data_IF_699317716225
#
_entry.id   IF_699317716225
#
_cell.length_a   1.000
_cell.length_b   1.000
_cell.length_c   1.000
_cell.angle_alpha   90.00
_cell.angle_beta   90.00
_cell.angle_gamma   90.00
#
_symmetry.space_group_name_H-M   'P 1'
#
loop_
_entity.id
_entity.type
_entity.pdbx_description
1 polymer ?
#
# COMPACT_ATOMS: atom_id res chain seq x y z
N UNK A 1 -2.71 -31.41 10.66
CA UNK A 1 -3.02 -30.45 9.49
C UNK A 1 -2.87 -29.13 10.02
N UNK A 2 -2.26 -28.25 9.24
CA UNK A 2 -2.07 -26.82 9.32
C UNK A 2 -3.31 -26.12 9.43
N UNK A 3 -3.57 -25.14 10.57
CA UNK A 3 -4.65 -23.91 10.36
C UNK A 3 -4.82 -23.75 9.41
N UNK A 4 -5.78 -23.64 8.46
CA UNK A 4 -6.32 -22.56 7.47
C UNK A 4 -7.33 -21.57 8.07
N UNK A 5 -7.41 -20.49 7.68
CA UNK A 5 -8.71 -19.20 7.41
C UNK A 5 -9.30 -19.28 6.14
N UNK A 6 -10.42 -19.29 6.38
CA UNK A 6 -11.17 -19.52 4.77
C UNK A 6 -12.17 -18.08 4.55
N UNK A 7 -11.95 -17.11 3.90
CA UNK A 7 -12.90 -16.10 3.71
C UNK A 7 -13.36 -16.04 2.01
N UNK A 8 -14.43 -15.24 1.80
CA UNK A 8 -14.76 -14.71 0.57
C UNK A 8 -14.51 -13.16 0.40
N UNK A 9 -13.26 -12.72 -0.09
CA UNK A 9 -13.38 -11.32 -0.59
C UNK A 9 -14.24 -11.07 -1.82
N UNK A 10 -13.96 -9.76 -1.97
CA UNK A 10 -14.81 -9.44 -3.54
C UNK A 10 -13.91 -9.71 -4.89
N UNK A 11 -12.74 -10.42 -4.71
CA UNK A 11 -12.00 -10.94 -5.34
C UNK A 11 -10.46 -11.93 -4.92
N UNK A 12 -11.27 -12.94 -4.82
CA UNK A 12 -10.47 -13.83 -4.30
C UNK A 12 -9.20 -14.04 -5.07
N UNK A 13 -9.67 -14.54 -6.80
CA UNK A 13 -8.49 -14.71 -7.30
C UNK A 13 -7.10 -13.69 -7.41
N UNK A 14 -7.65 -11.89 -7.04
CA UNK A 14 -6.78 -10.91 -7.76
C UNK A 14 -5.84 -10.76 -5.85
N UNK A 15 -6.76 -11.30 -4.76
CA UNK A 15 -5.83 -11.09 -3.52
C UNK A 15 -4.76 -12.11 -3.51
N UNK A 16 -5.27 -13.89 -4.25
CA UNK A 16 -4.32 -14.75 -3.95
C UNK A 16 -2.78 -14.43 -5.03
N UNK A 17 -3.58 -13.90 -6.16
CA UNK A 17 -2.43 -13.22 -6.63
C UNK A 17 -1.69 -12.27 -6.18
N UNK A 18 -1.79 -11.61 -5.34
CA UNK A 18 -1.58 -10.47 -4.46
C UNK A 18 -0.61 -10.99 -3.43
N UNK A 19 -0.83 -11.60 -2.57
CA UNK A 19 -0.20 -12.51 -1.44
C UNK A 19 0.76 -13.13 -2.17
N UNK A 20 0.93 -14.40 -3.66
CA UNK A 20 1.91 -14.69 -3.61
C UNK A 20 2.79 -14.10 -4.20
N UNK A 21 2.64 -13.03 -5.03
CA UNK A 21 3.53 -11.76 -5.41
C UNK A 21 4.72 -11.54 -4.62
N UNK A 22 4.06 -10.80 -3.32
CA UNK A 22 4.76 -10.72 -1.96
C UNK A 22 5.69 -11.44 -1.68
N UNK A 23 4.99 -12.58 -1.31
CA UNK A 23 5.54 -13.85 -0.89
C UNK A 23 6.97 -14.23 -1.94
N UNK A 24 7.03 -13.67 -3.18
CA UNK A 24 7.97 -13.95 -3.74
C UNK A 24 9.47 -13.29 -3.01
N UNK A 25 9.19 -12.35 -2.21
CA UNK A 25 10.13 -11.63 -1.36
C UNK A 25 10.64 -12.97 -0.68
N UNK A 26 10.21 -13.43 0.02
CA UNK A 26 10.43 -14.09 1.32
C UNK A 26 11.99 -14.81 1.21
N UNK A 27 11.98 -15.84 0.32
CA UNK A 27 13.40 -16.33 0.02
C UNK A 27 14.32 -15.62 0.12
N UNK A 28 14.24 -14.36 0.41
CA UNK A 28 15.53 -13.04 0.38
C UNK A 28 15.35 -12.58 1.94
N UNK A 29 14.22 -13.15 2.93
CA UNK A 29 14.28 -12.46 3.88
C UNK A 29 13.38 -11.24 4.26
N UNK A 30 12.46 -10.98 3.11
CA UNK A 30 11.16 -10.53 3.02
C UNK A 30 10.28 -10.95 3.89
N UNK A 31 9.40 -9.88 4.43
CA UNK A 31 8.10 -10.30 5.35
C UNK A 31 7.27 -11.27 4.93
N UNK A 32 6.78 -12.36 6.00
CA UNK A 32 6.61 -13.51 5.84
C UNK A 32 4.84 -12.90 5.28
N UNK A 33 4.28 -13.56 4.74
CA UNK A 33 3.04 -13.47 3.89
C UNK A 33 1.88 -14.33 3.98
N UNK A 34 0.78 -14.62 4.44
CA UNK A 34 -0.13 -15.81 4.70
C UNK A 34 0.32 -16.59 3.51
N UNK A 35 0.43 -17.45 3.50
CA UNK A 35 0.23 -19.14 2.28
C UNK A 35 -1.33 -18.90 1.87
N UNK A 36 -1.13 -18.99 0.44
CA UNK A 36 -2.51 -19.30 -0.13
C UNK A 36 -2.77 -20.79 -0.58
N UNK A 37 -3.16 -21.13 0.37
CA UNK A 37 -3.27 -23.06 0.07
C UNK A 37 -4.39 -23.29 -0.86
N UNK A 38 -5.75 -22.66 -0.82
CA UNK A 38 -6.42 -22.48 -1.78
C UNK A 38 -7.26 -22.11 -2.66
N UNK A 39 -7.87 -21.29 -3.95
CA UNK A 39 -8.49 -20.11 -4.33
C UNK A 39 -9.66 -20.81 -5.33
N UNK A 40 -10.92 -20.22 -5.12
CA UNK A 40 -11.62 -20.36 -6.34
C UNK A 40 -12.55 -18.99 -6.49
N UNK A 41 -13.02 -18.68 -7.05
CA UNK A 41 -13.92 -17.62 -8.03
C UNK A 41 -14.62 -17.09 -6.39
N UNK A 42 -15.24 -17.73 -5.12
CA UNK A 42 -15.70 -16.93 -3.90
C UNK A 42 -15.05 -17.36 -3.30
N UNK A 43 -14.08 -18.17 -3.11
CA UNK A 43 -13.75 -18.53 -1.58
C UNK A 43 -11.66 -18.44 -1.69
N UNK A 44 -11.33 -17.54 -1.19
CA UNK A 44 -9.91 -17.63 -0.70
C UNK A 44 -9.66 -18.80 0.46
N UNK A 45 -8.73 -19.51 0.95
CA UNK A 45 -8.00 -20.24 1.82
C UNK A 45 -6.61 -19.91 2.02
N UNK A 46 -6.48 -19.53 3.18
CA UNK A 46 -4.79 -18.50 3.69
C UNK A 46 -4.81 -19.69 4.53
N UNK A 47 -3.05 -19.56 5.02
CA UNK A 47 -2.64 -19.95 6.10
C UNK A 47 -3.11 -19.27 7.22
N UNK A 48 -3.14 -19.66 8.52
CA UNK A 48 -4.46 -19.20 9.76
C UNK A 48 -2.66 -18.29 10.70
N UNK A 49 -2.48 -17.41 10.93
CA UNK A 49 -1.91 -16.47 11.39
C UNK A 49 -2.04 -16.26 12.96
N UNK A 50 -1.46 -16.90 13.66
CA UNK A 50 -2.07 -16.67 15.35
C UNK A 50 -1.57 -14.82 15.78
N UNK A 51 -2.58 -14.65 16.05
CA UNK A 51 -2.00 -13.21 16.79
C UNK A 51 -1.47 -13.17 17.95
N UNK A 52 -0.48 -12.60 18.05
CA UNK A 52 0.48 -12.80 19.15
C UNK A 52 0.66 -11.16 20.11
N UNK A 53 1.17 -10.37 21.17
CA UNK A 53 1.38 -9.52 21.49
C UNK A 53 2.59 -8.62 21.26
N UNK A 54 2.06 -7.38 20.53
CA UNK A 54 3.41 -6.77 19.86
C UNK A 54 4.34 -6.84 20.61
N UNK A 55 5.71 -6.69 20.08
CA UNK A 55 7.31 -6.11 20.79
C UNK A 55 8.00 -5.56 19.78
N UNK A 56 8.37 -4.56 20.47
CA UNK A 56 9.54 -2.96 19.73
C UNK A 56 10.25 -3.81 19.09
N UNK A 57 10.77 -5.41 19.19
CA UNK A 57 11.48 -5.76 18.71
C UNK A 57 11.25 -6.53 17.40
N UNK A 58 9.85 -7.49 17.42
CA UNK A 58 9.21 -7.86 16.07
C UNK A 58 8.89 -6.37 15.48
N UNK A 59 8.30 -5.59 15.62
CA UNK A 59 8.44 -4.16 15.41
C UNK A 59 9.42 -3.85 14.41
N UNK A 60 10.23 -3.95 14.77
CA UNK A 60 11.74 -3.56 14.07
C UNK A 60 12.14 -4.61 13.03
N UNK A 61 11.98 -6.14 13.49
CA UNK A 61 12.18 -7.01 12.68
C UNK A 61 11.25 -6.93 11.22
N UNK A 62 9.93 -6.27 11.61
CA UNK A 62 9.00 -6.46 10.46
C UNK A 62 9.74 -5.18 9.29
N UNK A 63 10.34 -4.17 9.74
CA UNK A 63 10.27 -3.29 9.41
C UNK A 63 11.37 -3.30 8.34
N UNK A 64 12.89 -4.24 8.91
CA UNK A 64 13.78 -4.54 7.89
C UNK A 64 13.01 -5.40 7.04
N UNK A 65 12.33 -6.63 7.39
CA UNK A 65 11.97 -7.60 6.61
C UNK A 65 10.79 -6.76 5.32
N UNK A 66 10.18 -5.34 5.38
CA UNK A 66 9.35 -5.05 4.82
C UNK A 66 10.29 -4.17 3.39
N UNK A 67 11.45 -3.61 3.85
CA UNK A 67 12.28 -3.32 3.14
C UNK A 67 12.71 -4.44 1.80
N UNK A 68 13.23 -5.58 1.93
CA UNK A 68 13.26 -6.75 1.69
C UNK A 68 12.25 -6.80 0.64
N UNK A 69 10.75 -6.82 1.03
CA UNK A 69 9.58 -7.22 0.27
C UNK A 69 9.36 -6.12 -0.82
N UNK A 70 9.89 -5.06 -0.67
CA UNK A 70 9.58 -3.63 -1.15
C UNK A 70 10.77 -3.81 -2.41
N UNK A 71 11.65 -4.50 -1.78
CA UNK A 71 13.01 -4.38 -3.19
C UNK A 71 12.89 -5.80 -3.76
N UNK A 72 11.85 -6.07 -3.54
CA UNK A 72 11.78 -6.89 -4.74
C UNK A 72 11.42 -6.65 -6.21
N UNK A 73 10.94 -5.31 -5.90
CA UNK A 73 10.97 -4.75 -6.98
C UNK A 73 8.93 -5.13 -8.29
N UNK A 74 8.94 -4.18 -8.98
CA UNK A 74 7.94 -4.33 -9.72
C UNK A 74 8.19 -3.41 -11.08
N UNK A 75 7.25 -3.67 -12.17
CA UNK A 75 7.51 -3.39 -13.93
C UNK A 75 7.51 -1.87 -13.89
N UNK A 76 6.37 -1.53 -13.62
CA UNK A 76 5.75 0.11 -13.64
C UNK A 76 5.06 0.58 -12.33
N UNK A 77 4.52 1.83 -12.43
CA UNK A 77 3.73 2.50 -11.64
C UNK A 77 2.52 1.97 -11.67
N UNK A 78 1.87 1.29 -10.48
CA UNK A 78 0.67 0.76 -10.90
C UNK A 78 0.19 -0.61 -11.25
N UNK A 79 1.36 -1.31 -11.88
CA UNK A 79 1.26 -2.49 -12.21
C UNK A 79 0.61 -3.37 -11.34
N UNK A 80 -0.36 -4.64 -12.19
CA UNK A 80 -0.71 -5.65 -10.84
C UNK A 80 0.37 -6.33 -10.70
N UNK A 81 0.22 -7.67 -9.92
CA UNK A 81 0.96 -8.65 -9.49
C UNK A 81 1.11 -9.23 -11.20
N UNK A 82 2.52 -9.90 -11.11
CA UNK A 82 3.33 -10.57 -12.10
C UNK A 82 1.84 -11.97 -12.96
N UNK A 83 1.27 -11.75 -13.86
CA UNK A 83 0.72 -12.77 -14.77
C UNK A 83 -1.09 -12.70 -14.42
N UNK A 84 -1.62 -11.80 -13.12
CA UNK A 84 -2.55 -10.84 -12.90
C UNK A 84 -3.21 -9.69 -13.66
N UNK A 85 -4.65 -10.07 -14.98
CA UNK A 85 -5.04 -9.29 -15.67
C UNK A 85 -6.23 -8.54 -15.14
N UNK A 86 -6.65 -9.01 -14.42
CA UNK A 86 -8.04 -8.42 -13.38
C UNK A 86 -7.85 -6.63 -12.89
N UNK A 87 -8.78 -6.55 -12.56
CA UNK A 87 -8.98 -5.30 -10.79
C UNK A 87 -8.04 -6.09 -10.10
N UNK A 88 -8.14 -4.48 -8.92
CA UNK A 88 -7.97 -5.04 -7.55
C UNK A 88 -9.23 -3.97 -6.74
N UNK A 89 -9.73 -4.59 -5.73
CA UNK A 89 -10.25 -4.43 -5.07
C UNK A 89 -9.91 -4.03 -3.14
N UNK A 90 -10.17 -3.01 -2.75
CA UNK A 90 -9.84 -2.71 -1.16
C UNK A 90 -11.37 -2.74 -0.24
N UNK A 91 -11.48 -4.14 0.18
CA UNK A 91 -13.07 -4.53 0.73
C UNK A 91 -14.16 -3.94 -0.63
N UNK A 92 -15.38 -3.32 -0.61
CA UNK A 92 -16.14 -3.35 -2.01
C UNK A 92 -15.50 -1.74 -2.79
N UNK A 93 -14.04 -1.00 -2.40
CA UNK A 93 -13.91 -0.30 -3.44
C UNK A 93 -12.77 -0.70 -4.69
N UNK A 94 -13.52 -0.63 -5.63
CA UNK A 94 -12.74 -0.93 -6.65
C UNK A 94 -11.20 0.03 -6.97
N UNK A 95 -10.36 -0.57 -7.35
CA UNK A 95 -8.98 0.90 -7.09
C UNK A 95 -8.46 0.38 -8.34
N UNK A 96 -8.28 1.51 -9.16
CA UNK A 96 -7.70 1.39 -10.45
C UNK A 96 -6.12 0.24 -10.30
N UNK A 97 -5.81 -0.29 -10.97
CA UNK A 97 -4.60 -0.83 -11.60
C UNK A 97 -4.08 -0.53 -13.14
N UNK A 98 -2.61 -0.50 -13.30
CA UNK A 98 -2.30 -0.13 -14.89
C UNK A 98 -1.97 -1.55 -15.24
N UNK A 99 -3.44 -2.17 -16.39
CA UNK A 99 -2.74 -3.26 -16.64
C UNK A 99 -1.87 -2.94 -18.18
N UNK A 100 -1.85 -2.27 -19.00
CA UNK A 100 -1.20 -2.50 -19.74
C UNK A 100 0.30 -1.31 -19.51
N UNK A 101 1.39 -1.91 -19.56
CA UNK A 101 2.18 -1.11 -19.53
C UNK A 101 2.77 0.25 -20.33
N UNK A 102 2.01 0.26 -21.80
CA UNK A 102 2.02 1.66 -22.66
C UNK A 102 1.32 2.99 -22.01
N UNK A 103 -0.12 2.27 -20.49
CA UNK A 103 -0.51 3.53 -20.28
C UNK A 103 0.26 3.97 -19.00
N UNK A 104 1.67 3.47 -18.14
CA UNK A 104 2.45 3.51 -16.84
C UNK A 104 2.24 5.06 -17.23
N UNK A 105 2.49 5.42 -15.88
CA UNK A 105 2.65 6.69 -15.66
C UNK A 105 4.33 7.33 -15.76
N UNK A 106 4.94 8.14 -15.94
CA UNK A 106 6.16 8.57 -16.06
C UNK A 106 6.79 8.86 -14.58
N UNK A 107 6.22 9.13 -13.75
CA UNK A 107 6.79 9.14 -12.20
C UNK A 107 5.85 8.63 -11.37
N UNK A 108 5.99 8.56 -9.88
CA UNK A 108 5.19 8.31 -8.73
C UNK A 108 4.25 9.42 -8.55
N UNK A 109 4.82 10.19 -8.71
CA UNK A 109 3.28 11.53 -8.16
C UNK A 109 2.28 11.63 -9.83
N UNK A 110 2.75 11.26 -10.92
CA UNK A 110 1.94 11.14 -12.30
C UNK A 110 0.98 10.08 -11.61
N UNK A 111 1.24 8.64 -11.42
CA UNK A 111 1.01 7.61 -11.17
C UNK A 111 -0.02 8.10 -9.58
N UNK A 112 -0.07 8.86 -8.82
CA UNK A 112 -0.70 8.90 -7.59
C UNK A 112 -1.73 9.96 -7.44
N UNK A 113 -1.62 10.94 -8.68
CA UNK A 113 -2.46 12.19 -9.00
C UNK A 113 -3.46 11.67 -9.57
N UNK A 114 -3.46 10.79 -10.68
CA UNK A 114 -4.37 9.73 -11.36
C UNK A 114 -5.24 8.75 -11.05
N UNK A 115 -4.37 8.12 -9.99
CA UNK A 115 -5.47 6.75 -9.97
C UNK A 115 -4.99 6.77 -8.26
N UNK A 116 -4.89 7.18 -7.48
CA UNK A 116 -4.95 7.44 -6.47
C UNK A 116 -5.99 8.76 -5.71
N UNK A 117 -5.34 9.90 -6.40
CA UNK A 117 -5.92 11.32 -5.94
C UNK A 117 -8.00 11.87 -6.48
N UNK A 118 -6.76 11.77 -7.63
CA UNK A 118 -8.23 12.15 -8.58
C UNK A 118 -9.46 11.43 -8.90
N UNK A 119 -8.88 9.97 -8.91
CA UNK A 119 -9.83 8.68 -9.19
C UNK A 119 -11.02 8.77 -7.99
N UNK A 120 -10.55 9.21 -7.04
CA UNK A 120 -11.42 9.00 -5.44
C UNK A 120 -12.17 10.43 -5.36
N UNK A 121 -11.64 11.17 -5.27
CA UNK A 121 -11.77 13.05 -5.87
C UNK A 121 -13.42 12.88 -6.46
N UNK A 122 -12.81 12.22 -7.96
CA UNK A 122 -14.39 12.19 -9.28
C UNK A 122 -14.95 11.67 -8.44
N UNK A 123 -15.05 10.43 -7.67
CA UNK A 123 -16.32 9.86 -7.18
C UNK A 123 -16.94 10.80 -6.06
N UNK A 124 -16.03 11.23 -4.88
CA UNK A 124 -16.80 12.08 -4.32
C UNK A 124 -17.38 12.99 -4.77
N UNK A 125 -17.12 13.74 -5.73
CA UNK A 125 -17.87 15.11 -6.56
C UNK A 125 -19.13 14.21 -7.33
N UNK A 126 -19.05 13.49 -7.66
CA UNK A 126 -20.43 12.44 -8.61
C UNK A 126 -21.09 12.20 -7.28
N UNK A 127 -20.54 11.72 -6.46
CA UNK A 127 -22.03 11.81 -5.60
C UNK A 127 -22.17 12.74 -4.54
N UNK A 128 -21.71 14.09 -4.81
CA UNK A 128 -22.21 14.93 -4.30
C UNK A 128 -21.67 15.12 -2.37
N UNK A 129 -21.17 14.51 -2.45
CA UNK A 129 -20.13 14.50 -0.89
C UNK A 129 -19.39 15.34 -0.54
N UNK A 130 -18.61 16.20 -1.80
CA UNK A 130 -17.80 17.13 -1.84
C UNK A 130 -18.05 18.12 -2.59
N UNK A 131 -17.74 19.34 -2.78
CA UNK A 131 -18.17 20.73 -3.10
C UNK A 131 -17.23 20.76 -4.28
N UNK A 132 -17.67 21.69 -5.30
CA UNK A 132 -16.62 22.10 -6.14
C UNK A 132 -15.19 22.94 -5.77
N UNK A 133 -15.65 23.65 -4.89
CA UNK A 133 -14.39 24.21 -4.19
C UNK A 133 -13.23 23.23 -3.46
N UNK A 134 -14.16 21.88 -3.07
CA UNK A 134 -13.30 20.93 -2.08
C UNK A 134 -12.59 19.99 -3.00
N UNK A 135 -13.01 19.79 -4.18
CA UNK A 135 -12.33 19.07 -5.57
C UNK A 135 -11.57 19.86 -5.98
N UNK A 136 -11.58 20.99 -6.22
CA UNK A 136 -10.44 22.15 -6.56
C UNK A 136 -9.59 21.56 -5.58
N UNK A 137 -9.23 21.59 -4.38
CA UNK A 137 -8.29 21.37 -3.46
C UNK A 137 -7.52 19.89 -3.74
N UNK A 138 -7.71 19.00 -4.15
CA UNK A 138 -7.47 18.08 -4.98
C UNK A 138 -6.62 17.82 -6.10
N UNK A 139 -7.52 18.66 -6.80
CA UNK A 139 -6.63 18.90 -8.58
C UNK A 139 -5.97 19.43 -8.53
N UNK A 140 -5.86 20.65 -7.54
CA UNK A 140 -4.12 21.26 -7.35
C UNK A 140 -3.21 20.59 -6.81
N UNK A 141 -3.69 20.00 -6.15
CA UNK A 141 -2.73 18.92 -5.55
C UNK A 141 -2.07 18.21 -6.30
N UNK A 142 -2.76 17.21 -7.33
CA UNK A 142 -2.82 16.92 -8.35
C UNK A 142 -2.08 17.43 -9.60
N UNK A 143 -1.92 18.25 -9.91
CA UNK A 143 -1.32 19.45 -10.18
C UNK A 143 0.42 19.43 -10.15
N UNK A 144 0.37 19.51 -8.90
CA UNK A 144 1.61 19.52 -8.18
C UNK A 144 2.37 18.17 -8.00
N UNK A 145 1.53 17.55 -7.89
CA UNK A 145 1.80 15.69 -7.96
C UNK A 145 2.77 15.41 -9.17
N UNK A 146 1.68 15.97 -10.48
CA UNK A 146 1.86 15.65 -11.94
C UNK A 146 3.17 16.44 -12.08
N UNK A 147 3.62 17.35 -11.43
CA UNK A 147 4.73 18.35 -11.50
C UNK A 147 6.43 18.12 -11.25
N UNK A 148 5.92 17.13 -10.46
CA UNK A 148 7.36 16.34 -9.70
C UNK A 148 7.24 16.57 -8.60
N UNK A 149 6.63 17.77 -7.93
CA UNK A 149 7.10 18.43 -6.72
C UNK A 149 7.59 17.43 -5.52
N UNK A 150 6.77 16.45 -5.12
CA UNK A 150 6.97 15.11 -4.27
C UNK A 150 7.87 14.41 -4.89
N UNK A 151 8.14 13.98 -6.22
CA UNK A 151 8.67 12.87 -6.61
C UNK A 151 10.52 12.89 -5.81
N UNK A 152 10.37 11.77 -5.34
CA UNK A 152 11.80 11.29 -4.52
C UNK A 152 12.14 9.85 -5.21
N UNK A 153 13.60 9.68 -4.97
CA UNK A 153 13.96 8.24 -5.38
C UNK A 153 13.41 7.28 -4.35
N UNK A 154 13.26 6.17 -4.66
CA UNK A 154 13.09 4.83 -3.98
C UNK A 154 13.95 4.67 -2.66
N UNK A 155 13.59 4.31 -1.46
CA UNK A 155 14.40 3.40 -0.54
C UNK A 155 15.72 3.06 -1.03
N UNK A 156 16.95 2.87 -0.39
CA UNK A 156 18.15 2.28 -0.83
C UNK A 156 17.98 0.67 -1.72
N UNK A 157 17.61 -0.25 -1.14
CA UNK A 157 17.79 -0.99 -1.10
C UNK A 157 16.68 -1.41 -2.82
N UNK A 158 15.63 -1.06 -3.14
CA UNK A 158 15.11 -1.21 -4.11
C UNK A 158 15.83 -0.53 -5.23
N UNK A 159 16.60 0.29 -5.11
CA UNK A 159 17.43 1.11 -6.09
C UNK A 159 18.48 0.41 -5.99
N UNK A 160 19.00 -0.18 -5.14
CA UNK A 160 20.30 -1.61 -5.32
C UNK A 160 19.79 -2.70 -5.58
N UNK A 161 18.87 -2.96 -5.74
CA UNK A 161 18.49 -4.23 -6.73
C UNK A 161 17.82 -4.02 -7.94
N UNK A 162 17.91 -2.50 -8.72
CA UNK A 162 18.24 -2.25 -9.63
C UNK A 162 16.57 -1.57 -10.45
N UNK A 163 15.79 -1.77 -9.32
CA UNK A 163 14.28 -1.33 -9.59
C UNK A 163 14.17 0.34 -9.42
N UNK A 164 13.01 0.88 -9.95
CA UNK A 164 12.48 2.39 -9.53
C UNK A 164 10.73 2.15 -8.97
N UNK A 165 10.57 1.25 -9.25
CA UNK A 165 9.22 0.93 -8.72
C UNK A 165 8.95 -0.50 -8.05
N UNK A 166 8.56 -0.13 -6.26
CA UNK A 166 8.82 -0.95 -5.57
C UNK A 166 7.57 -2.07 -5.67
N UNK A 167 7.63 -3.21 -4.85
CA UNK A 167 6.55 -4.24 -4.91
C UNK A 167 5.74 -3.66 -3.46
N UNK A 168 4.49 -3.13 -3.78
CA UNK A 168 3.89 -2.80 -2.38
C UNK A 168 2.89 -3.71 -2.12
N UNK A 169 2.00 -3.80 -1.26
CA UNK A 169 1.41 -4.30 -0.39
C UNK A 169 -0.16 -3.66 -0.53
N UNK A 170 -0.19 -2.04 -0.47
CA UNK A 170 -1.13 -1.23 -1.10
C UNK A 170 -1.86 -1.20 -0.09
N UNK A 171 -2.67 -1.89 0.50
CA UNK A 171 -3.79 -1.64 1.90
C UNK A 171 -3.34 -1.97 2.84
N UNK A 172 -1.88 -1.69 3.68
CA UNK A 172 -1.40 -2.22 4.67
C UNK A 172 -1.37 -1.14 5.91
N UNK A 173 -2.67 -1.18 6.06
CA UNK A 173 -3.17 -0.51 7.34
C UNK A 173 -2.74 -1.74 8.64
N UNK A 174 -3.31 -1.44 10.37
CA UNK A 174 -2.90 -2.11 11.11
C UNK A 174 -3.58 -3.50 11.11
N UNK A 175 -4.80 -3.56 10.36
CA UNK A 175 -5.89 -4.65 9.88
C UNK A 175 -4.97 -5.75 9.34
N UNK A 176 -4.15 -5.30 8.22
CA UNK A 176 -3.77 -6.39 7.46
C UNK A 176 -2.17 -6.57 7.72
N UNK A 177 -1.60 -6.58 8.84
CA UNK A 177 -0.55 -6.66 9.49
C UNK A 177 -0.30 -7.42 10.64
N UNK A 178 0.04 -8.21 11.34
CA UNK A 178 -0.41 -9.73 11.83
C UNK A 178 1.04 -10.06 12.39
N UNK A 179 0.95 -9.10 14.21
CA UNK A 179 2.51 -9.66 15.11
C UNK A 179 1.66 -10.98 14.95
N UNK A 180 2.04 -12.33 14.71
CA UNK A 180 2.65 -13.91 14.66
C UNK A 180 2.84 -14.46 15.34
N UNK A 181 4.60 -14.11 16.17
CA UNK A 181 5.58 -14.64 16.60
C UNK A 181 6.51 -15.05 15.26
N UNK A 182 6.28 -14.86 14.30
CA UNK A 182 7.50 -15.52 13.03
C UNK A 182 8.78 -14.66 13.31
N UNK A 183 9.73 -14.99 12.73
CA UNK A 183 11.06 -14.63 12.50
C UNK A 183 10.64 -13.28 12.30
N UNK A 184 10.21 -12.93 11.08
CA UNK A 184 10.17 -11.68 10.54
C UNK A 184 9.30 -10.45 11.01
N UNK A 185 8.95 -10.76 12.35
CA UNK A 185 8.34 -9.81 13.32
C UNK A 185 6.36 -9.77 13.13
N UNK A 186 6.33 -9.73 11.81
CA UNK A 186 4.60 -9.61 11.80
C UNK A 186 4.99 -10.19 10.42
N UNK A 187 3.44 -10.42 9.78
CA UNK A 187 3.00 -11.18 8.57
C UNK A 187 2.18 -10.41 7.60
N UNK A 188 2.05 -10.51 6.87
CA UNK A 188 0.93 -9.88 5.54
C UNK A 188 -0.20 -10.68 5.29
N UNK A 189 -1.55 -9.79 5.01
CA UNK A 189 -2.33 -9.86 4.74
C UNK A 189 -3.28 -9.49 4.06
N UNK A 190 -4.36 -9.63 3.05
CA UNK A 190 -5.97 -9.10 2.33
C UNK A 190 -4.73 -7.87 1.96
N UNK A 191 -3.90 -8.21 0.49
CA UNK A 191 -3.11 -7.28 -0.06
C UNK A 191 -4.07 -6.60 -1.54
N UNK A 192 -3.80 -5.42 -1.72
CA UNK A 192 -3.94 -4.80 -3.20
C UNK A 192 -2.81 -4.26 -3.59
N UNK A 193 -1.49 -5.21 -3.88
CA UNK A 193 -0.84 -5.44 -4.67
C UNK A 193 -0.36 -4.57 -5.83
N UNK A 194 0.72 -4.09 -5.52
CA UNK A 194 0.43 -3.27 -7.31
C UNK A 194 2.25 -2.62 -6.64
N UNK A 195 2.10 -2.25 -8.49
CA UNK A 195 3.50 -1.27 -8.44
C UNK A 195 3.86 -0.01 -7.45
N UNK A 196 4.53 0.25 -6.46
CA UNK A 196 3.98 1.95 -6.35
C UNK A 196 5.45 2.21 -5.81
N UNK A 197 4.95 3.69 -4.61
CA UNK A 197 6.09 4.18 -3.77
C UNK A 197 5.98 3.21 -2.51
N UNK A 198 7.49 2.84 -1.71
CA UNK A 198 7.82 2.21 -0.78
C UNK A 198 7.16 3.12 0.12
N UNK A 199 7.02 4.02 0.60
CA UNK A 199 6.67 5.34 1.34
C UNK A 199 5.09 5.26 1.35
N UNK A 200 4.35 4.93 0.70
CA UNK A 200 2.99 4.53 0.87
C UNK A 200 2.78 3.37 1.81
N UNK A 201 3.09 2.26 1.49
CA UNK A 201 2.99 1.04 2.64
C UNK A 201 3.52 1.86 4.15
N UNK A 202 4.00 2.53 4.46
CA UNK A 202 4.74 2.96 5.85
C UNK A 202 3.77 4.71 5.83
N UNK A 203 3.24 5.30 4.39
CA UNK A 203 2.11 6.09 4.90
C UNK A 203 0.85 5.70 5.56
N UNK A 204 0.66 4.19 4.31
CA UNK A 204 -0.71 3.45 5.52
C UNK A 204 -0.78 2.71 5.98
N UNK A 205 0.23 2.24 7.29
CA UNK A 205 0.57 1.80 8.27
C UNK A 205 0.60 3.10 9.76
N UNK A 206 0.58 3.99 8.98
CA UNK A 206 0.48 5.36 10.20
C UNK A 206 -1.28 5.80 10.27
N UNK A 207 -1.95 5.46 9.09
CA UNK A 207 -3.92 6.08 9.38
C UNK A 207 -3.84 5.63 10.44
N UNK A 208 -4.35 4.35 11.04
CA UNK A 208 -4.98 3.92 12.12
C UNK A 208 -3.98 4.00 13.43
N UNK A 209 -2.62 3.81 13.19
CA UNK A 209 -2.13 3.85 14.36
C UNK A 209 -1.74 2.42 14.59
N UNK A 210 -0.15 2.19 14.64
CA UNK A 210 0.24 0.89 14.59
C UNK A 210 1.26 0.76 15.98
N UNK A 211 1.04 -0.81 16.07
CA UNK A 211 2.02 -0.82 17.88
C UNK A 211 3.36 -0.60 17.20
N UNK A 212 4.43 0.36 18.13
CA UNK A 212 5.46 0.39 17.85
C UNK A 212 6.52 0.52 16.36
N UNK A 213 4.97 1.58 15.69
CA UNK A 213 5.30 2.09 14.40
C UNK A 213 6.83 2.56 14.48
N UNK A 214 7.48 3.48 15.06
CA UNK A 214 8.79 4.05 15.16
C UNK A 214 9.65 2.95 15.08
N UNK A 215 9.65 1.49 15.72
CA UNK A 215 10.53 0.79 15.62
C UNK A 215 10.24 0.28 13.90
N UNK A 216 9.15 0.65 13.14
CA UNK A 216 9.26 -0.40 12.27
C UNK A 216 9.87 0.95 11.12
N UNK A 217 9.43 2.01 11.57
CA UNK A 217 10.20 2.82 10.52
C UNK A 217 11.80 2.74 11.06
N UNK A 218 12.39 2.40 11.77
CA UNK A 218 14.07 2.54 12.50
C UNK A 218 14.35 1.28 11.68
N UNK A 219 13.56 -0.01 11.80
CA UNK A 219 13.67 -1.20 11.45
C UNK A 219 13.91 -1.35 10.26
N UNK A 220 12.80 -0.72 9.10
CA UNK A 220 13.17 -0.24 7.53
C UNK A 220 14.45 0.72 7.70
N UNK A 221 14.20 1.99 7.81
CA UNK A 221 15.27 3.03 7.43
C UNK A 221 16.73 2.05 7.95
N UNK A 222 17.17 1.33 8.62
CA UNK A 222 18.55 0.39 8.98
C UNK A 222 18.32 -0.47 7.66
N UNK A 223 18.05 -0.89 6.84
CA UNK A 223 17.81 -2.08 6.21
C UNK A 223 17.85 -1.50 5.10
N UNK A 224 16.91 -0.35 4.84
CA UNK A 224 17.01 0.44 3.55
C UNK A 224 16.77 1.78 3.74
N UNK A 225 17.77 2.72 3.76
CA UNK A 225 17.89 4.39 4.18
C UNK A 225 16.96 4.82 3.13
N UNK A 226 15.79 5.53 3.75
CA UNK A 226 14.69 6.21 2.96
C UNK A 226 15.91 7.93 2.20
N UNK A 227 15.03 8.30 1.32
CA UNK A 227 15.27 10.04 0.92
C UNK A 227 15.06 10.87 1.87
N UNK A 228 16.04 12.05 1.49
CA UNK A 228 15.38 12.93 3.05
C UNK A 228 14.28 13.54 2.78
N UNK A 229 13.41 14.11 4.29
CA UNK A 229 12.48 14.45 4.40
C UNK A 229 11.20 13.75 4.19
N UNK A 230 11.18 12.13 4.53
CA UNK A 230 10.51 11.19 4.39
C UNK A 230 9.25 11.32 5.29
N UNK A 231 10.36 12.03 6.44
CA UNK A 231 8.58 12.17 7.58
C UNK A 231 7.88 12.97 7.14
N UNK A 232 8.48 14.25 6.25
CA UNK A 232 6.96 14.97 5.91
C UNK A 232 6.28 14.52 4.72
N UNK A 233 6.68 13.54 4.26
CA UNK A 233 5.98 12.82 3.16
C UNK A 233 4.72 11.64 3.65
N UNK A 234 5.04 11.45 4.97
CA UNK A 234 4.28 10.48 4.94
C UNK A 234 2.75 10.49 5.11
N UNK A 235 2.43 12.00 5.52
CA UNK A 235 0.82 12.46 5.60
C UNK A 235 0.39 12.56 3.85
N UNK A 236 1.18 12.60 2.80
CA UNK A 236 1.18 12.51 1.35
C UNK A 236 0.63 11.30 1.16
N UNK A 237 2.09 10.15 1.73
CA UNK A 237 1.37 9.16 0.92
C UNK A 237 0.03 8.31 1.85
N UNK A 238 0.16 8.87 2.71
CA UNK A 238 -1.21 8.07 3.47
C UNK A 238 -2.74 8.51 3.24
N UNK A 239 -2.72 9.65 1.91
CA UNK A 239 -3.75 10.20 1.50
C UNK A 239 -4.87 9.22 0.64
N UNK A 240 -3.98 8.82 -0.19
CA UNK A 240 -4.57 8.27 -0.86
C UNK A 240 -5.36 7.01 -0.54
N UNK A 241 -5.04 6.26 0.64
CA UNK A 241 -5.98 5.45 1.24
C UNK A 241 -6.88 6.21 2.03
N UNK A 242 -6.82 6.95 2.72
CA UNK A 242 -7.69 8.05 3.23
C UNK A 242 -8.76 8.52 2.20
N UNK A 243 -8.44 9.19 1.09
CA UNK A 243 -9.53 9.54 0.34
C UNK A 243 -10.61 8.39 -0.32
N UNK A 244 -9.93 7.13 -0.52
CA UNK A 244 -10.46 6.01 -0.89
C UNK A 244 -11.41 5.67 0.21
N UNK A 245 -11.08 5.66 1.45
CA UNK A 245 -11.77 5.56 2.52
C UNK A 245 -13.27 6.52 2.72
N UNK A 246 -12.95 7.45 2.72
CA UNK A 246 -13.80 9.02 1.95
C UNK A 246 -14.89 8.31 1.27
N UNK A 247 -14.44 8.04 -0.24
CA UNK A 247 -15.48 6.88 -0.67
C UNK A 247 -16.62 6.61 0.00
N UNK A 248 -15.99 5.67 0.23
CA UNK A 248 -16.56 4.00 0.79
C UNK A 248 -17.21 4.46 2.08
N UNK A 249 -17.07 5.53 3.10
CA UNK A 249 -17.48 5.47 4.13
C UNK A 249 -18.05 7.59 4.47
N UNK A 250 -17.29 7.99 3.36
CA UNK A 250 -17.90 9.64 3.92
C UNK A 250 -17.45 10.23 5.44
N UNK A 251 -17.83 10.74 5.72
CA UNK A 251 -17.56 11.54 7.13
C UNK A 251 -16.25 12.10 7.21
N UNK A 252 -15.64 11.74 8.72
CA UNK A 252 -14.45 12.15 8.73
C UNK A 252 -13.39 12.36 7.70
N UNK A 253 -13.28 11.60 7.44
CA UNK A 253 -12.34 10.73 6.05
C UNK A 253 -12.36 11.63 5.03
N UNK A 254 -13.28 12.60 4.52
CA UNK A 254 -13.12 13.60 3.95
C UNK A 254 -12.82 14.50 4.55
N UNK A 255 -12.73 14.90 5.49
CA UNK A 255 -12.36 16.79 6.03
C UNK A 255 -10.89 16.06 6.54
N UNK A 256 -10.15 14.70 7.03
CA UNK A 256 -8.93 15.01 6.90
C UNK A 256 -8.69 14.74 5.89
N UNK A 257 -8.68 13.83 4.78
CA UNK A 257 -7.89 14.11 3.26
C UNK A 257 -7.86 15.57 2.86
N UNK A 258 -8.98 16.44 2.95
CA UNK A 258 -9.09 17.82 2.67
C UNK A 258 -8.05 18.46 3.38
N UNK A 259 -7.39 18.16 4.85
CA UNK A 259 -6.62 18.90 5.43
C UNK A 259 -5.27 18.54 5.20
N UNK A 260 -4.99 17.44 4.81
CA UNK A 260 -3.63 16.62 4.53
C UNK A 260 -3.77 17.45 3.26
N UNK A 261 -4.42 17.56 2.06
CA UNK A 261 -4.40 18.06 0.93
C UNK A 261 -4.04 19.31 0.78
N UNK A 262 -4.80 20.13 1.61
CA UNK A 262 -4.39 21.73 1.63
C UNK A 262 -2.96 21.89 2.74
N UNK A 263 -2.04 21.00 3.61
CA UNK A 263 -0.69 21.22 3.96
C UNK A 263 0.11 20.45 2.82
N UNK A 264 -0.20 20.15 1.45
CA UNK A 264 1.04 20.12 0.82
C UNK A 264 0.54 21.47 -0.72
N UNK A 265 -0.55 22.29 -0.14
CA UNK A 265 -0.81 23.25 -1.42
C UNK A 265 0.44 24.64 -1.02
#
# INVERSE_FOLDING_TARGET
MANTFKKSPGNPRGEAAGLRWLAAGEARGGAHVAEVISVTDRVLEIEYLPSTRPTAEAARAFGGALAVTHAAGASWWGCPPDGWVGGANVGNSRTPLVLDEAQAAASWGEFYARSRILEFADRLRESGSITTAEYGVFAELAERLRAGDFDVPQPSLVRAAGFEVARVHGDMWSGNVLYDGGATGASLIDPMAHGGHAETDLGTLAVFGFPYLDEVYRGYHAASPFAPGWEDRIALHKLGILIMHADLFGGGYIGESLRIAKSYL
#
